data_IF_244700863771
#
_entry.id   IF_244700863771
#
_cell.length_a   1.000
_cell.length_b   1.000
_cell.length_c   1.000
_cell.angle_alpha   90.00
_cell.angle_beta   90.00
_cell.angle_gamma   90.00
#
_symmetry.space_group_name_H-M   'P 1'
#
loop_
_entity.id
_entity.type
_entity.pdbx_description
1 polymer ?
#
# COMPACT_ATOMS: atom_id res chain seq x y z
N UNK A 1 -47.99 0.32 -6.26
CA UNK A 1 -46.43 0.77 -7.06
C UNK A 1 -45.92 0.13 -6.35
N UNK A 2 -45.14 -1.31 -6.97
CA UNK A 2 -43.78 -1.71 -6.45
C UNK A 2 -42.24 -0.78 -7.08
N UNK A 3 -41.77 -1.34 -6.06
CA UNK A 3 -40.09 -0.64 -7.11
C UNK A 3 -40.10 -1.09 -8.14
N UNK A 4 -39.34 -0.31 -8.80
CA UNK A 4 -38.46 -1.06 -10.46
C UNK A 4 -37.11 -0.74 -10.28
N UNK A 5 -36.44 -2.01 -10.50
CA UNK A 5 -35.08 -2.22 -10.47
C UNK A 5 -33.96 -1.10 -11.48
N UNK A 6 -33.04 -0.52 -10.79
CA UNK A 6 -32.47 0.74 -11.74
C UNK A 6 -31.20 -0.15 -12.71
N UNK A 7 -31.21 -1.77 -12.84
CA UNK A 7 -30.76 -1.90 -13.63
C UNK A 7 -31.02 -2.51 -15.02
N UNK A 8 -31.87 -2.07 -15.91
CA UNK A 8 -32.92 -2.59 -16.98
C UNK A 8 -34.49 -2.99 -16.49
N UNK A 9 -34.66 -2.77 -15.13
CA UNK A 9 -35.94 -3.42 -14.66
C UNK A 9 -35.48 -4.53 -13.51
N UNK A 10 -34.04 -4.99 -13.58
CA UNK A 10 -33.79 -5.34 -12.21
C UNK A 10 -32.99 -5.11 -11.31
N UNK A 11 -32.98 -5.71 -10.19
CA UNK A 11 -32.85 -5.16 -8.79
C UNK A 11 -31.33 -5.50 -8.26
N UNK A 12 -30.75 -6.43 -9.27
CA UNK A 12 -29.30 -6.99 -9.31
C UNK A 12 -28.46 -6.43 -10.38
N UNK A 13 -27.29 -6.02 -10.35
CA UNK A 13 -26.00 -5.85 -11.25
C UNK A 13 -24.99 -6.82 -11.06
N UNK A 14 -24.74 -7.67 -12.37
CA UNK A 14 -23.41 -8.20 -12.15
C UNK A 14 -22.28 -7.23 -12.52
N UNK A 15 -21.43 -7.49 -11.60
CA UNK A 15 -19.98 -6.99 -11.62
C UNK A 15 -19.06 -7.83 -11.77
N UNK A 16 -17.83 -7.39 -13.06
CA UNK A 16 -16.94 -8.25 -13.20
C UNK A 16 -15.70 -8.27 -12.17
N UNK A 17 -15.51 -9.29 -11.71
CA UNK A 17 -14.86 -9.53 -10.80
C UNK A 17 -12.89 -10.47 -11.12
N UNK A 18 -11.89 -10.06 -10.76
CA UNK A 18 -10.99 -10.54 -11.14
C UNK A 18 -10.08 -11.19 -9.80
N UNK A 19 -9.35 -12.06 -9.54
CA UNK A 19 -9.09 -12.53 -8.42
C UNK A 19 -7.49 -12.88 -8.97
N UNK A 20 -6.53 -11.83 -7.85
CA UNK A 20 -5.20 -12.25 -7.87
C UNK A 20 -4.73 -12.77 -6.78
N UNK A 21 -3.53 -14.18 -7.20
CA UNK A 21 -2.97 -14.23 -6.11
C UNK A 21 -1.09 -14.42 -6.43
N UNK A 22 -0.63 -13.90 -5.62
CA UNK A 22 0.60 -13.64 -5.56
C UNK A 22 1.42 -15.30 -4.78
N UNK A 23 2.47 -15.47 -5.77
CA UNK A 23 3.65 -16.87 -5.63
C UNK A 23 3.46 -16.75 -4.20
N UNK A 24 3.66 -18.56 -3.69
CA UNK A 24 4.33 -18.65 -2.46
C UNK A 24 6.34 -18.19 -2.57
N UNK A 25 6.66 -18.81 -3.70
CA UNK A 25 8.00 -18.11 -3.98
C UNK A 25 8.39 -16.88 -4.43
N UNK A 26 9.01 -16.10 -3.30
CA UNK A 26 8.98 -14.84 -4.02
C UNK A 26 10.48 -14.55 -3.31
N UNK A 27 11.30 -13.94 -4.32
CA UNK A 27 12.59 -13.41 -3.75
C UNK A 27 12.76 -12.39 -3.49
N UNK A 28 12.92 -11.56 -2.39
CA UNK A 28 13.02 -10.27 -2.46
C UNK A 28 14.40 -10.00 -1.51
N UNK A 29 14.95 -8.72 -1.29
CA UNK A 29 16.25 -8.13 -0.84
C UNK A 29 15.96 -6.51 -0.92
N UNK A 30 16.55 -6.04 0.30
CA UNK A 30 16.47 -4.50 0.35
C UNK A 30 18.33 -4.48 0.12
N UNK A 31 18.86 -4.40 -0.60
CA UNK A 31 20.14 -3.99 -1.00
C UNK A 31 21.06 -5.61 -0.86
N UNK A 32 21.31 -5.65 0.44
CA UNK A 32 22.30 -6.74 1.35
C UNK A 32 21.16 -7.93 1.96
N UNK A 33 19.99 -7.38 2.69
CA UNK A 33 19.21 -7.34 3.51
C UNK A 33 18.06 -8.60 2.22
N UNK A 34 18.72 -9.90 2.39
CA UNK A 34 17.68 -11.16 2.09
C UNK A 34 16.18 -11.00 3.08
N UNK A 35 14.97 -10.58 2.59
CA UNK A 35 13.57 -11.22 3.41
C UNK A 35 13.13 -12.12 3.14
N UNK A 36 12.53 -13.03 4.42
CA UNK A 36 11.93 -13.83 4.53
C UNK A 36 10.49 -14.10 4.16
N UNK A 37 9.69 -13.78 3.03
CA UNK A 37 8.42 -14.11 2.50
C UNK A 37 7.44 -14.63 3.92
N UNK A 38 6.37 -14.07 4.46
CA UNK A 38 5.23 -14.05 5.10
C UNK A 38 6.03 -13.60 6.72
N UNK A 39 7.19 -13.98 6.93
CA UNK A 39 7.53 -13.95 7.98
C UNK A 39 8.31 -12.01 8.20
N UNK A 40 8.91 -12.10 7.08
CA UNK A 40 9.72 -10.00 7.38
C UNK A 40 8.58 -9.25 6.36
N UNK A 41 7.76 -10.27 5.23
CA UNK A 41 7.50 -9.05 4.13
C UNK A 41 6.32 -9.89 3.50
N UNK A 42 5.35 -9.17 2.85
CA UNK A 42 4.00 -10.16 2.29
C UNK A 42 4.30 -8.47 0.95
N UNK A 43 4.29 -9.58 -0.03
CA UNK A 43 3.76 -8.64 -0.83
C UNK A 43 2.76 -9.19 -2.58
N UNK A 44 1.76 -8.36 -3.01
CA UNK A 44 1.26 -8.37 -3.97
C UNK A 44 1.14 -7.52 -5.15
N UNK A 45 0.36 -8.19 -6.29
CA UNK A 45 0.44 -6.96 -7.51
C UNK A 45 -1.42 -7.37 -8.37
N UNK A 46 -1.45 -6.13 -8.90
CA UNK A 46 -2.96 -6.07 -8.86
C UNK A 46 -2.64 -6.14 -10.92
N UNK A 47 -1.75 -6.72 -11.00
CA UNK A 47 -1.64 -6.88 -12.73
C UNK A 47 -1.42 -8.19 -13.37
N UNK A 48 -1.89 -8.87 -14.56
CA UNK A 48 -1.66 -9.84 -15.10
C UNK A 48 -0.35 -10.26 -15.73
N UNK A 49 0.55 -10.07 -15.59
CA UNK A 49 1.75 -9.37 -16.35
C UNK A 49 2.58 -10.86 -16.07
N UNK A 50 2.03 -12.07 -15.71
CA UNK A 50 2.83 -13.39 -15.83
C UNK A 50 4.00 -13.33 -14.68
N UNK A 51 4.13 -12.37 -13.85
CA UNK A 51 5.41 -12.25 -13.04
C UNK A 51 5.77 -10.72 -12.62
N UNK A 52 6.51 -10.41 -11.71
CA UNK A 52 6.88 -8.79 -11.48
C UNK A 52 8.47 -8.97 -11.37
N UNK A 53 9.63 -8.74 -12.12
CA UNK A 53 11.03 -8.34 -12.09
C UNK A 53 11.23 -6.98 -11.92
N UNK A 54 11.84 -6.82 -10.60
CA UNK A 54 12.29 -5.21 -10.09
C UNK A 54 13.72 -5.89 -9.45
N UNK A 55 14.79 -5.09 -10.34
CA UNK A 55 16.10 -4.48 -9.92
C UNK A 55 16.20 -3.22 -9.80
N UNK A 56 17.31 -3.03 -8.79
CA UNK A 56 18.00 -1.70 -8.22
C UNK A 56 16.83 -0.63 -8.41
N UNK A 57 15.96 -1.04 -7.84
CA UNK A 57 14.52 0.18 -7.67
C UNK A 57 15.10 0.98 -6.45
N UNK A 58 15.52 2.36 -6.61
CA UNK A 58 15.31 3.04 -5.06
C UNK A 58 14.50 2.75 -3.66
N UNK A 59 14.79 2.53 -2.59
CA UNK A 59 13.63 2.67 -1.59
C UNK A 59 13.79 4.17 -1.18
N UNK A 60 12.47 4.70 -0.94
CA UNK A 60 12.09 6.71 -0.83
C UNK A 60 11.00 5.75 0.59
N UNK A 61 11.91 6.47 1.91
CA UNK A 61 10.94 6.42 2.88
C UNK A 61 10.14 7.94 2.65
N UNK A 62 8.69 7.72 2.60
CA UNK A 62 7.80 9.00 2.42
C UNK A 62 6.62 8.83 3.53
N UNK A 63 7.32 8.79 4.70
CA UNK A 63 6.17 9.69 5.73
C UNK A 63 5.32 8.56 5.75
N UNK A 64 3.93 9.02 6.06
CA UNK A 64 2.93 8.83 6.08
C UNK A 64 2.46 8.39 4.48
N UNK A 65 3.04 9.04 3.56
CA UNK A 65 2.57 8.60 2.36
C UNK A 65 0.90 9.63 2.04
N UNK A 66 1.11 10.63 2.88
CA UNK A 66 -0.21 11.32 2.77
C UNK A 66 -0.05 12.69 2.06
N UNK A 67 -0.67 12.76 1.17
CA UNK A 67 -1.37 13.95 0.07
C UNK A 67 -2.76 14.44 1.08
N UNK A 68 -2.64 15.90 1.53
CA UNK A 68 -4.31 15.87 2.26
C UNK A 68 -4.18 17.61 2.64
N UNK A 69 -4.10 17.88 1.15
CA UNK A 69 -4.65 19.46 1.20
C UNK A 69 -5.50 20.42 2.30
N UNK A 70 -6.57 19.79 2.89
CA UNK A 70 -7.34 19.84 3.66
C UNK A 70 -6.95 20.11 5.23
N UNK A 71 -5.81 19.36 5.69
CA UNK A 71 -4.55 19.46 6.43
C UNK A 71 -3.73 20.36 6.68
N UNK A 72 -2.93 20.67 5.59
CA UNK A 72 -1.94 21.52 4.65
C UNK A 72 -0.71 20.62 4.85
N UNK A 73 -1.31 19.21 4.33
CA UNK A 73 0.09 18.22 4.56
C UNK A 73 0.40 17.34 3.35
N UNK A 74 1.53 17.36 3.03
CA UNK A 74 2.03 16.87 1.59
C UNK A 74 3.33 15.62 1.83
N UNK A 75 2.81 14.85 2.49
CA UNK A 75 4.66 13.67 2.48
C UNK A 75 5.19 13.86 1.14
N UNK A 76 4.72 14.05 0.30
CA UNK A 76 5.32 13.99 -1.37
C UNK A 76 6.01 15.41 -1.80
N UNK A 77 5.90 16.38 -0.66
CA UNK A 77 5.91 17.98 -1.31
C UNK A 77 7.60 18.07 -0.86
N UNK A 78 7.57 17.92 0.37
CA UNK A 78 9.32 18.03 0.94
C UNK A 78 9.99 17.46 0.47
N UNK A 79 9.56 16.37 -0.54
CA UNK A 79 10.48 15.37 -0.82
C UNK A 79 10.42 15.91 -2.29
N UNK A 80 11.65 16.30 -2.88
CA UNK A 80 11.72 16.74 -4.33
C UNK A 80 12.42 15.27 -5.07
N UNK A 81 11.27 14.17 -4.58
CA UNK A 81 11.41 12.98 -5.08
C UNK A 81 10.68 13.08 -6.12
N UNK A 82 10.63 12.55 -7.33
CA UNK A 82 9.99 11.81 -8.53
C UNK A 82 9.90 10.47 -7.79
N UNK A 83 8.46 10.07 -8.11
CA UNK A 83 9.15 8.57 -7.68
C UNK A 83 8.41 7.82 -8.79
N UNK A 84 9.26 8.21 -9.28
CA UNK A 84 9.58 7.36 -10.58
C UNK A 84 10.14 6.00 -10.64
N UNK A 85 10.10 4.73 -10.67
CA UNK A 85 10.92 3.74 -10.86
C UNK A 85 11.19 3.20 -9.40
N UNK A 86 10.75 4.17 -8.56
CA UNK A 86 10.86 3.87 -7.09
C UNK A 86 10.14 3.30 -5.83
N UNK A 87 10.08 3.07 -4.84
CA UNK A 87 9.62 2.10 -3.98
C UNK A 87 9.59 3.17 -2.94
N UNK A 88 8.08 2.93 -2.83
CA UNK A 88 7.68 3.92 -1.20
C UNK A 88 7.47 2.64 0.20
N UNK A 89 8.23 3.65 0.92
CA UNK A 89 8.70 3.06 1.70
C UNK A 89 7.50 3.97 2.60
N UNK A 90 6.59 3.23 3.95
CA UNK A 90 5.14 4.40 4.03
C UNK A 90 5.03 4.14 5.47
N UNK A 91 4.85 4.57 6.33
CA UNK A 91 4.14 4.34 7.83
C UNK A 91 2.70 4.17 7.89
N UNK A 92 2.47 2.99 8.75
CA UNK A 92 1.07 2.74 8.78
C UNK A 92 0.51 3.81 9.52
N UNK A 93 -1.17 3.86 9.96
CA UNK A 93 -2.06 5.23 9.71
C UNK A 93 -1.80 6.35 9.58
N UNK A 94 -2.07 7.02 10.28
CA UNK A 94 -1.68 9.08 10.23
C UNK A 94 -1.46 9.51 11.40
N UNK A 95 -0.50 10.69 10.90
CA UNK A 95 0.10 11.49 12.08
C UNK A 95 -0.30 11.60 13.44
N UNK A 96 -1.90 11.88 13.40
CA UNK A 96 -2.74 12.36 14.48
C UNK A 96 -2.24 11.05 15.57
N UNK A 97 -2.44 9.53 15.08
CA UNK A 97 -1.95 9.09 15.93
C UNK A 97 -0.65 9.24 16.97
N UNK A 98 0.53 8.96 16.39
CA UNK A 98 1.72 9.93 16.81
C UNK A 98 1.61 11.21 17.61
N UNK A 99 1.10 12.21 17.29
CA UNK A 99 0.56 13.53 17.78
C UNK A 99 -0.36 13.86 17.54
N UNK A 100 -1.41 13.50 19.06
CA UNK A 100 -2.44 13.69 19.15
C UNK A 100 -3.30 15.22 19.11
N UNK A 101 -2.50 16.09 20.29
CA UNK A 101 -2.02 17.20 20.11
C UNK A 101 -1.88 18.26 19.34
N UNK A 102 -1.49 17.92 18.05
CA UNK A 102 -1.02 18.21 16.17
C UNK A 102 -2.35 19.51 16.06
N UNK A 103 -3.57 19.24 16.96
CA UNK A 103 -5.16 19.48 15.79
C UNK A 103 -4.67 19.01 14.40
N UNK A 104 -4.13 17.87 14.75
CA UNK A 104 -4.11 17.30 12.64
C UNK A 104 -4.61 16.14 12.85
N UNK A 105 -5.68 15.55 11.69
CA UNK A 105 -5.68 14.10 11.64
C UNK A 105 -6.56 13.71 12.76
N UNK A 106 -7.82 14.00 13.08
CA UNK A 106 -8.14 13.79 14.16
C UNK A 106 -7.61 13.03 15.33
N UNK A 107 -6.36 13.54 15.99
CA UNK A 107 -5.96 13.00 17.34
C UNK A 107 -5.79 11.34 17.02
N UNK A 108 -6.31 10.90 18.02
CA UNK A 108 -6.03 8.66 17.60
C UNK A 108 -6.88 8.20 16.88
N UNK A 109 -7.74 8.86 16.82
CA UNK A 109 -8.50 8.13 15.34
C UNK A 109 -8.09 8.82 14.18
N UNK A 110 -8.45 7.10 13.85
CA UNK A 110 -7.63 6.96 12.06
C UNK A 110 -8.27 8.03 11.06
N UNK A 111 -8.31 8.58 10.52
CA UNK A 111 -8.60 9.15 9.20
C UNK A 111 -8.81 8.32 8.00
N UNK A 112 -9.15 8.97 7.17
CA UNK A 112 -9.64 8.31 5.59
C UNK A 112 -7.69 8.09 5.33
N UNK A 113 -6.64 8.85 5.45
CA UNK A 113 -5.62 8.57 5.37
C UNK A 113 -4.53 7.84 5.78
N UNK A 114 -4.94 7.63 7.03
CA UNK A 114 -4.53 6.35 7.98
C UNK A 114 -4.85 4.95 7.04
N UNK A 115 -5.60 4.67 6.35
CA UNK A 115 -5.87 3.05 5.68
C UNK A 115 -4.94 2.85 4.36
N UNK A 116 -4.26 1.88 4.37
CA UNK A 116 -3.68 1.19 3.57
C UNK A 116 -3.70 1.30 2.26
N UNK A 117 -4.91 1.17 1.73
CA UNK A 117 -5.69 1.47 0.35
C UNK A 117 -5.80 2.48 0.05
N UNK A 118 -5.97 3.55 0.44
CA UNK A 118 -5.47 5.17 0.28
C UNK A 118 -3.91 5.05 0.19
N UNK A 119 -2.87 4.67 0.98
CA UNK A 119 -1.50 4.78 0.83
C UNK A 119 -0.92 4.21 -0.50
N UNK A 120 -1.66 3.05 -0.84
CA UNK A 120 -0.93 2.31 -2.29
C UNK A 120 -1.80 3.23 -3.29
N UNK A 121 -2.54 3.56 -3.23
CA UNK A 121 -3.58 4.38 -4.63
C UNK A 121 -2.86 5.68 -4.66
N UNK A 122 -2.53 6.71 -3.33
CA UNK A 122 -1.56 8.12 -3.31
C UNK A 122 -0.15 7.53 -3.88
N UNK A 123 0.50 6.75 -3.52
CA UNK A 123 2.02 5.87 -4.06
C UNK A 123 1.79 5.78 -5.67
N UNK A 124 0.47 5.27 -5.86
CA UNK A 124 0.36 4.97 -7.51
C UNK A 124 0.41 6.26 -8.30
N UNK A 125 -0.72 7.41 -7.86
CA UNK A 125 -0.96 8.73 -8.26
C UNK A 125 0.70 9.69 -8.20
N UNK A 126 1.44 9.42 -7.38
CA UNK A 126 2.81 9.96 -7.27
C UNK A 126 3.56 9.14 -8.32
N UNK A 127 3.05 8.03 -8.79
CA UNK A 127 3.84 7.69 -9.68
C UNK A 127 4.69 6.29 -9.67
N UNK A 128 4.83 5.81 -8.08
CA UNK A 128 5.44 4.95 -7.79
C UNK A 128 6.07 3.65 -8.07
N UNK A 129 6.88 2.93 -7.87
CA UNK A 129 7.03 1.29 -9.09
C UNK A 129 6.71 0.81 -7.88
N UNK A 130 6.62 0.43 -6.80
CA UNK A 130 6.08 -0.38 -5.58
C UNK A 130 5.99 0.64 -4.28
N UNK A 131 4.88 -0.06 -3.89
CA UNK A 131 4.50 0.75 -2.26
C UNK A 131 4.32 -0.36 -1.46
N UNK A 132 5.41 0.29 -0.09
CA UNK A 132 5.61 -1.29 0.93
C UNK A 132 4.88 -0.50 2.43
N UNK A 133 4.04 -0.85 2.96
CA UNK A 133 3.43 -0.04 4.68
C UNK A 133 4.63 -0.76 5.86
N UNK A 134 4.85 -0.04 6.44
CA UNK A 134 5.85 -0.63 7.34
C UNK A 134 4.66 -0.89 8.67
N UNK A 135 4.62 -2.03 9.21
CA UNK A 135 3.53 -2.67 10.26
C UNK A 135 4.00 -2.33 11.19
N UNK A 136 3.12 -1.67 12.13
CA UNK A 136 3.84 -1.68 13.59
C UNK A 136 2.52 -2.07 14.43
N UNK A 137 2.21 -2.51 15.29
CA UNK A 137 1.08 -3.02 16.16
C UNK A 137 0.37 -2.20 16.39
N UNK A 138 0.96 -0.97 17.27
CA UNK A 138 0.67 -0.19 17.98
C UNK A 138 -0.68 1.09 17.08
N UNK A 139 -0.01 1.37 16.14
CA UNK A 139 -0.95 2.26 15.17
C UNK A 139 -1.60 1.12 13.98
N UNK A 140 -1.52 0.22 13.68
CA UNK A 140 -2.33 -0.82 13.14
C UNK A 140 -3.15 -1.61 14.15
N UNK A 141 -3.65 -1.51 15.49
CA UNK A 141 -4.26 -1.83 16.25
C UNK A 141 -4.59 -3.57 15.69
N UNK A 142 -3.34 -4.32 15.57
CA UNK A 142 -3.04 -5.81 14.93
C UNK A 142 -2.15 -6.03 14.88
N UNK A 143 -1.83 -7.51 15.29
CA UNK A 143 -0.28 -8.02 15.34
C UNK A 143 0.07 -8.09 13.59
N UNK A 144 0.92 -8.51 13.26
CA UNK A 144 1.81 -9.26 11.75
C UNK A 144 0.99 -10.39 11.43
N UNK A 145 0.05 -11.25 12.30
CA UNK A 145 -0.53 -12.20 11.37
C UNK A 145 -1.84 -12.21 10.64
N UNK A 146 -2.13 -11.07 11.21
CA UNK A 146 -3.26 -10.27 10.24
C UNK A 146 -3.27 -9.92 8.85
N UNK A 147 -1.85 -9.42 8.99
CA UNK A 147 -1.22 -8.57 7.67
C UNK A 147 -1.29 -10.11 6.86
N UNK A 148 0.15 -10.88 7.56
CA UNK A 148 0.22 -11.83 6.64
C UNK A 148 -0.83 -12.61 6.05
N UNK A 149 -1.78 -13.17 7.43
CA UNK A 149 -2.97 -14.18 6.52
C UNK A 149 -4.04 -13.15 5.49
N UNK A 150 -3.98 -11.98 5.29
CA UNK A 150 -4.87 -11.43 4.73
C UNK A 150 -4.41 -10.79 3.13
N UNK A 151 -3.06 -10.68 3.05
CA UNK A 151 -2.06 -10.48 1.77
C UNK A 151 -1.48 -11.72 1.37
N UNK A 152 -1.89 -13.05 1.73
CA UNK A 152 -1.68 -14.46 1.54
C UNK A 152 -1.90 -14.65 0.58
N UNK A 153 -3.51 -14.73 0.87
CA UNK A 153 -4.81 -15.33 0.46
C UNK A 153 -4.96 -14.94 -0.79
N UNK A 154 -5.69 -15.51 -2.06
CA UNK A 154 -6.73 -14.84 -3.14
C UNK A 154 -7.19 -13.39 -2.97
N UNK A 155 -6.43 -12.39 -3.36
CA UNK A 155 -7.37 -10.96 -3.49
C UNK A 155 -8.35 -10.59 -4.29
N UNK A 156 -9.49 -10.22 -4.07
CA UNK A 156 -10.38 -9.68 -4.85
C UNK A 156 -10.16 -8.66 -5.16
N UNK A 157 -10.64 -8.47 -6.58
CA UNK A 157 -10.80 -6.87 -7.15
C UNK A 157 -11.63 -6.88 -8.68
N UNK A 158 -12.24 -5.29 -8.89
CA UNK A 158 -12.71 -5.21 -10.05
C UNK A 158 -11.99 -5.56 -11.45
N UNK A 159 -12.83 -6.29 -12.34
CA UNK A 159 -12.15 -6.37 -13.45
C UNK A 159 -12.29 -5.12 -14.34
N UNK A 160 -11.25 -4.37 -14.18
CA UNK A 160 -10.49 -3.11 -15.09
C UNK A 160 -10.02 -3.26 -16.12
N UNK A 161 -9.62 -2.14 -17.53
CA UNK A 161 -9.50 -2.35 -18.19
C UNK A 161 -7.77 -1.83 -18.39
N UNK A 162 -7.00 -2.22 -18.74
CA UNK A 162 -5.22 -2.21 -19.22
C UNK A 162 -4.63 -1.02 -18.41
N UNK A 163 -5.42 -0.07 -19.06
CA UNK A 163 -4.78 1.53 -18.86
C UNK A 163 -5.47 2.24 -17.21
N UNK A 164 -6.60 1.47 -16.94
CA UNK A 164 -6.75 1.92 -15.62
C UNK A 164 -5.71 0.53 -14.31
N UNK A 165 -5.41 -0.13 -14.54
CA UNK A 165 -4.55 -1.45 -14.61
C UNK A 165 -3.22 -0.65 -14.29
N UNK A 166 -2.86 -0.12 -15.45
CA UNK A 166 -1.08 0.79 -15.58
C UNK A 166 -1.30 1.85 -14.24
N UNK A 167 -2.34 2.01 -14.15
CA UNK A 167 -2.11 3.18 -12.75
C UNK A 167 -1.67 2.70 -11.54
N UNK A 168 -1.82 1.44 -11.30
CA UNK A 168 -1.69 1.07 -10.14
C UNK A 168 -0.23 0.72 -10.34
N UNK A 169 0.55 0.88 -8.80
CA UNK A 169 1.84 0.45 -8.85
C UNK A 169 2.11 -1.35 -9.18
N UNK A 170 3.24 -1.74 -9.22
CA UNK A 170 3.29 -2.79 -9.73
C UNK A 170 3.37 -3.85 -8.53
N UNK A 171 3.80 -3.43 -7.36
CA UNK A 171 3.84 -4.36 -6.51
C UNK A 171 3.44 -3.27 -5.49
N UNK A 172 2.53 -4.07 -4.21
CA UNK A 172 2.13 -3.61 -2.67
C UNK A 172 2.46 -4.61 -2.33
N UNK A 173 2.55 -4.01 -0.76
CA UNK A 173 2.75 -4.90 0.23
C UNK A 173 2.91 -4.65 1.62
N UNK A 174 3.56 -4.76 2.40
CA UNK A 174 3.94 -4.66 3.80
C UNK A 174 5.24 -5.12 4.38
N UNK A 175 5.97 -4.73 5.19
CA UNK A 175 7.07 -5.02 5.81
C UNK A 175 6.92 -5.15 7.37
N UNK A 176 7.38 -5.55 8.39
CA UNK A 176 7.61 -5.74 9.37
C UNK A 176 8.41 -4.59 10.38
N UNK A 177 8.41 -3.80 11.06
CA UNK A 177 8.91 -2.55 11.87
C UNK A 177 10.19 -3.15 12.17
N UNK A 178 10.71 -4.22 12.24
CA UNK A 178 11.93 -5.06 12.40
C UNK A 178 12.78 -4.76 11.29
N UNK A 179 11.85 -5.18 9.81
CA UNK A 179 12.88 -5.02 8.52
C UNK A 179 13.52 -3.73 8.41
N UNK A 180 11.77 -2.88 8.15
CA UNK A 180 12.15 -1.38 8.32
C UNK A 180 13.41 -0.65 9.58
N UNK A 181 13.11 -0.73 10.45
CA UNK A 181 14.96 -0.50 11.45
C UNK A 181 15.87 -0.54 11.28
N UNK A 182 16.07 -2.27 10.52
CA UNK A 182 17.23 -2.88 9.93
C UNK A 182 17.94 -1.99 8.52
N UNK A 183 16.54 -1.75 7.41
CA UNK A 183 16.91 -0.68 5.97
C UNK A 183 17.18 0.56 6.77
N UNK A 184 16.70 1.09 7.83
CA UNK A 184 17.26 2.83 7.83
C UNK A 184 18.34 2.69 9.21
N UNK A 185 18.74 1.49 9.67
CA UNK A 185 20.09 1.74 10.10
C UNK A 185 21.38 1.86 9.15
N UNK A 186 20.99 0.78 8.07
CA UNK A 186 21.98 0.57 6.94
C UNK A 186 21.99 1.10 5.97
N UNK A 187 21.15 2.81 5.92
CA UNK A 187 21.02 3.88 5.04
C UNK A 187 20.10 3.80 4.04
N UNK A 188 18.82 4.23 3.66
CA UNK A 188 18.11 4.02 1.96
C UNK A 188 19.54 4.61 1.17
N UNK A 189 19.52 3.17 0.41
CA UNK A 189 20.46 3.24 -0.95
C UNK A 189 20.06 3.53 -2.41
#
# INVERSE_FOLDING_TARGET
MGLVGANHGDYLQAVPMVTYTASEQQTISFGSLALEHRKDIVLGSRHDNGGVDITNAPLVFVGYGINAPEYDWNDYQDIDIDMHGKVAIILVNDPGFALPDSGKFNGKAMTYYGRWDYKFSEASKQGALAAIIIHDTAPASYPWSVVENSWTSPQQDLLVDKAEQDKHVEVEGWITLNVATKVFDAGFK
#
